data_IF_248547323783
#
_entry.id   IF_248547323783
#
_cell.length_a   1.000
_cell.length_b   1.000
_cell.length_c   1.000
_cell.angle_alpha   90.00
_cell.angle_beta   90.00
_cell.angle_gamma   90.00
#
_symmetry.space_group_name_H-M   'P 1'
#
loop_
_entity.id
_entity.type
_entity.pdbx_description
1 polymer ?
#
# COMPACT_ATOMS: atom_id res chain seq x y z
N UNK A 1 -15.30 -5.66 17.61
CA UNK A 1 -15.19 -6.96 17.57
C UNK A 1 -13.68 -7.40 16.99
N UNK A 2 -13.50 -8.56 17.51
CA UNK A 2 -11.80 -9.49 17.27
C UNK A 2 -12.50 -9.86 15.79
N UNK A 3 -11.28 -9.57 14.89
CA UNK A 3 -10.85 -10.53 13.81
C UNK A 3 -9.96 -11.11 13.95
N UNK A 4 -10.13 -12.36 14.74
CA UNK A 4 -8.94 -13.86 14.79
C UNK A 4 -8.54 -14.22 13.31
N UNK A 5 -6.49 -13.75 13.13
CA UNK A 5 -6.44 -14.18 12.06
C UNK A 5 -6.21 -15.95 12.06
N UNK A 6 -6.70 -16.53 11.24
CA UNK A 6 -6.01 -18.09 11.18
C UNK A 6 -4.97 -18.07 11.19
N UNK A 7 -3.70 -18.50 11.67
CA UNK A 7 -2.03 -18.99 11.60
C UNK A 7 -2.30 -20.38 10.53
N UNK A 8 -1.73 -19.92 9.72
CA UNK A 8 -1.53 -21.82 8.76
C UNK A 8 -0.14 -22.17 9.39
N UNK A 9 -0.18 -23.21 10.18
CA UNK A 9 1.24 -24.20 10.10
C UNK A 9 1.17 -25.17 9.20
N UNK A 10 2.18 -25.07 8.42
CA UNK A 10 2.56 -26.24 7.80
C UNK A 10 4.17 -26.75 8.70
N UNK A 11 3.94 -27.62 8.81
CA UNK A 11 4.65 -28.64 9.94
C UNK A 11 5.44 -29.81 8.51
N UNK A 12 6.37 -29.01 7.99
CA UNK A 12 7.22 -29.96 7.22
C UNK A 12 8.41 -30.65 8.49
N UNK A 13 7.94 -32.10 8.34
CA UNK A 13 8.82 -32.72 9.05
C UNK A 13 10.36 -32.67 9.19
N UNK A 14 11.42 -32.42 9.36
CA UNK A 14 12.52 -32.68 8.98
C UNK A 14 13.49 -33.95 9.48
N UNK A 15 12.41 -35.12 8.80
CA UNK A 15 13.33 -36.44 9.25
C UNK A 15 12.97 -37.23 8.21
N UNK A 16 13.97 -36.98 7.27
CA UNK A 16 14.66 -38.08 5.70
C UNK A 16 15.32 -37.28 5.19
N UNK A 17 16.26 -38.31 5.65
CA UNK A 17 18.25 -37.82 5.30
C UNK A 17 17.54 -38.22 4.02
N UNK A 18 18.15 -37.91 2.94
CA UNK A 18 18.63 -37.87 1.74
C UNK A 18 19.47 -39.47 1.40
N UNK A 19 19.03 -40.82 0.99
CA UNK A 19 19.80 -42.10 1.03
C UNK A 19 19.27 -42.34 -0.39
N UNK A 20 19.91 -42.38 -1.34
CA UNK A 20 19.34 -43.10 -2.86
C UNK A 20 19.09 -44.20 -3.08
N UNK A 21 17.68 -44.14 -3.86
CA UNK A 21 17.41 -45.15 -5.01
C UNK A 21 16.80 -44.77 -6.05
N UNK A 22 16.51 -44.77 -7.45
CA UNK A 22 15.65 -44.54 -8.28
C UNK A 22 14.13 -45.27 -8.34
N UNK A 23 13.02 -45.05 -8.28
CA UNK A 23 11.99 -46.14 -8.66
C UNK A 23 11.68 -46.22 -9.71
N UNK A 24 11.44 -47.39 -10.07
CA UNK A 24 10.82 -48.04 -11.34
C UNK A 24 9.57 -46.92 -11.85
N UNK A 25 9.09 -46.61 -12.86
CA UNK A 25 8.07 -46.06 -13.60
C UNK A 25 6.73 -46.98 -13.47
N UNK A 26 5.92 -46.88 -12.56
CA UNK A 26 4.82 -47.36 -12.52
C UNK A 26 3.80 -45.98 -13.32
N UNK A 27 2.95 -46.36 -14.27
CA UNK A 27 2.34 -46.05 -15.60
C UNK A 27 0.41 -45.59 -14.86
N UNK A 28 0.38 -45.05 -13.23
CA UNK A 28 -1.01 -44.28 -13.22
C UNK A 28 -0.89 -42.63 -12.82
N UNK A 29 -1.56 -42.10 -13.46
CA UNK A 29 -1.28 -40.70 -13.08
C UNK A 29 -1.90 -40.56 -11.50
N UNK A 30 -1.11 -40.07 -10.75
CA UNK A 30 -2.32 -40.16 -9.02
C UNK A 30 -2.20 -38.29 -8.68
N UNK A 31 -3.33 -38.60 -9.24
CA UNK A 31 -4.56 -37.25 -8.88
C UNK A 31 -4.63 -36.95 -7.41
N UNK A 32 -3.86 -35.78 -7.28
CA UNK A 32 -4.06 -35.56 -5.98
C UNK A 32 -5.19 -34.46 -5.77
N UNK A 33 -6.35 -35.00 -5.29
CA UNK A 33 -7.50 -34.28 -5.46
C UNK A 33 -7.64 -33.46 -3.68
N UNK A 34 -7.42 -31.91 -3.89
CA UNK A 34 -7.46 -31.34 -2.88
C UNK A 34 -9.15 -30.91 -2.24
N UNK A 35 -9.60 -31.13 -1.48
CA UNK A 35 -10.54 -30.65 -0.86
C UNK A 35 -10.72 -29.85 0.23
N UNK A 36 -10.74 -28.61 0.14
CA UNK A 36 -10.76 -27.84 1.19
C UNK A 36 -11.63 -28.21 2.20
N UNK A 37 -12.29 -28.29 3.25
CA UNK A 37 -12.67 -28.60 4.58
C UNK A 37 -12.46 -28.07 5.59
N UNK A 38 -13.38 -27.10 5.83
CA UNK A 38 -13.16 -25.81 7.59
C UNK A 38 -13.44 -27.07 8.50
N UNK A 39 -12.94 -27.18 9.59
CA UNK A 39 -13.53 -27.71 10.80
C UNK A 39 -14.17 -26.60 11.64
N UNK A 40 -15.03 -26.90 12.41
CA UNK A 40 -15.67 -26.04 13.20
C UNK A 40 -15.05 -25.77 14.53
N UNK A 41 -14.30 -25.12 14.89
CA UNK A 41 -13.98 -25.36 15.83
C UNK A 41 -15.07 -25.10 16.95
N UNK A 42 -15.36 -25.64 18.56
CA UNK A 42 -16.76 -25.96 19.31
C UNK A 42 -16.47 -24.62 20.47
N UNK A 43 -15.39 -23.75 20.17
CA UNK A 43 -15.18 -22.75 21.57
C UNK A 43 -15.51 -21.26 20.79
N UNK A 44 -16.77 -20.96 20.85
CA UNK A 44 -16.66 -19.89 20.80
C UNK A 44 -17.04 -18.81 19.61
N UNK A 45 -18.69 -18.93 19.17
CA UNK A 45 -18.96 -17.98 18.11
C UNK A 45 -18.42 -17.96 16.47
N UNK A 46 -19.15 -19.29 15.82
CA UNK A 46 -19.86 -19.23 14.40
C UNK A 46 -20.97 -20.30 14.54
N UNK A 47 -21.54 -20.19 15.28
CA UNK A 47 -22.87 -20.51 15.41
C UNK A 47 -24.32 -19.76 14.78
N UNK A 48 -24.48 -20.67 13.07
CA UNK A 48 -25.16 -19.93 12.36
C UNK A 48 -24.44 -19.55 11.17
N UNK A 49 -25.22 -20.00 9.91
CA UNK A 49 -24.66 -18.99 8.73
C UNK A 49 -24.64 -17.48 9.00
N UNK A 50 -23.81 -17.39 9.01
CA UNK A 50 -23.55 -15.73 9.64
C UNK A 50 -24.17 -14.89 8.44
N UNK A 51 -25.22 -14.29 8.48
CA UNK A 51 -26.04 -13.19 7.15
C UNK A 51 -24.33 -12.90 6.44
N UNK A 52 -24.11 -12.87 4.94
CA UNK A 52 -23.14 -12.77 4.75
C UNK A 52 -23.00 -11.12 5.13
N UNK A 53 -22.11 -10.43 5.71
CA UNK A 53 -21.62 -9.44 6.24
C UNK A 53 -22.46 -8.25 5.54
N UNK A 54 -22.37 -8.25 4.32
CA UNK A 54 -21.92 -7.36 2.72
C UNK A 54 -23.49 -7.42 2.51
N UNK A 55 -24.20 -6.85 1.94
CA UNK A 55 -25.44 -7.04 0.98
C UNK A 55 -25.24 -7.52 -0.80
N UNK A 56 -25.84 -8.69 -1.19
CA UNK A 56 -25.17 -9.44 -2.44
C UNK A 56 -26.31 -8.26 -2.96
N UNK A 57 -25.88 -7.38 -4.35
CA UNK A 57 -26.68 -7.05 -5.61
C UNK A 57 -26.36 -7.41 -6.61
N UNK A 58 -27.38 -7.80 -7.29
CA UNK A 58 -27.10 -7.61 -8.66
C UNK A 58 -25.86 -6.44 -9.54
N UNK A 59 -25.22 -6.65 -9.93
CA UNK A 59 -24.14 -6.10 -10.53
C UNK A 59 -24.10 -5.98 -12.18
N UNK A 60 -23.76 -5.14 -12.66
CA UNK A 60 -23.14 -4.61 -14.01
C UNK A 60 -21.98 -4.55 -14.19
N UNK A 61 -20.73 -4.99 -15.06
CA UNK A 61 -20.03 -4.59 -15.21
C UNK A 61 -20.16 -4.31 -16.70
N UNK A 62 -20.22 -2.79 -17.16
CA UNK A 62 -20.07 -2.56 -18.85
C UNK A 62 -18.82 -2.37 -18.48
N UNK A 63 -17.76 -2.90 -19.95
CA UNK A 63 -16.61 -2.63 -20.81
C UNK A 63 -16.43 -1.58 -22.00
N UNK A 64 -15.91 -0.66 -21.80
CA UNK A 64 -15.53 0.33 -22.64
C UNK A 64 -15.55 0.10 -24.72
N UNK A 65 -15.69 -1.39 -24.59
CA UNK A 65 -15.78 -2.60 -26.17
C UNK A 65 -17.29 -2.81 -25.83
N UNK A 66 -18.24 -2.21 -24.94
CA UNK A 66 -19.73 -2.49 -25.36
C UNK A 66 -20.01 -3.72 -24.29
N UNK A 67 -18.99 -4.69 -23.92
CA UNK A 67 -19.29 -6.10 -23.33
C UNK A 67 -20.52 -5.61 -21.99
N UNK A 68 -21.48 -6.55 -21.49
CA UNK A 68 -22.04 -6.03 -20.34
C UNK A 68 -22.16 -7.75 -19.54
N UNK A 69 -21.42 -7.60 -18.77
CA UNK A 69 -21.11 -8.88 -17.69
C UNK A 69 -21.84 -8.26 -16.13
N UNK A 70 -22.75 -9.12 -16.27
CA UNK A 70 -23.91 -9.91 -15.18
C UNK A 70 -22.64 -10.50 -13.62
N UNK A 71 -22.46 -9.71 -12.54
CA UNK A 71 -21.99 -10.38 -11.43
C UNK A 71 -22.46 -10.11 -10.46
N UNK A 72 -22.52 -10.58 -8.88
CA UNK A 72 -23.03 -10.41 -8.31
C UNK A 72 -21.77 -9.28 -7.35
N UNK A 73 -22.24 -8.08 -7.25
CA UNK A 73 -21.70 -7.78 -6.56
C UNK A 73 -21.63 -7.64 -4.87
N UNK A 74 -19.87 -7.72 -4.32
CA UNK A 74 -20.29 -8.00 -2.49
C UNK A 74 -19.56 -6.29 -2.07
N UNK A 75 -19.67 -5.80 -1.23
CA UNK A 75 -18.56 -4.90 -0.43
C UNK A 75 -18.76 -4.77 0.67
N UNK A 76 -18.04 -3.77 1.20
CA UNK A 76 -18.54 -3.66 3.00
C UNK A 76 -19.57 -2.63 3.18
N UNK A 77 -19.94 -2.79 4.53
CA UNK A 77 -21.39 -1.64 4.47
C UNK A 77 -21.21 -0.44 4.20
N UNK A 78 -21.70 -0.06 3.32
CA UNK A 78 -22.07 1.28 2.47
C UNK A 78 -21.88 1.08 1.24
N UNK A 79 -21.57 0.02 0.39
CA UNK A 79 -20.90 0.08 -0.76
C UNK A 79 -22.38 0.10 -1.67
N UNK A 80 -22.65 1.32 -2.39
CA UNK A 80 -23.90 2.02 -3.00
C UNK A 80 -23.55 0.69 -4.40
N UNK A 81 -24.69 0.67 -4.89
CA UNK A 81 -24.64 -0.39 -6.29
C UNK A 81 -25.95 0.82 -6.87
N UNK A 82 -25.16 1.64 -7.97
CA UNK A 82 -26.01 2.36 -8.70
C UNK A 82 -26.67 1.30 -9.85
N UNK A 83 -27.87 1.39 -9.78
CA UNK A 83 -29.40 0.79 -9.96
C UNK A 83 -30.21 1.39 -11.15
N UNK A 84 -30.15 2.81 -11.19
CA UNK A 84 -31.26 3.63 -11.56
C UNK A 84 -30.72 3.93 -13.13
N UNK A 85 -29.53 3.51 -13.18
CA UNK A 85 -28.81 3.86 -14.98
C UNK A 85 -29.06 2.89 -15.78
N UNK A 86 -29.30 3.28 -17.21
CA UNK A 86 -29.93 2.18 -18.07
C UNK A 86 -27.96 1.89 -19.11
N UNK A 87 -28.37 0.87 -19.70
CA UNK A 87 -26.60 0.14 -20.32
C UNK A 87 -26.38 1.31 -21.22
N UNK A 88 -27.32 1.76 -22.16
CA UNK A 88 -26.65 2.98 -22.92
C UNK A 88 -25.89 4.52 -22.01
N UNK A 89 -26.51 4.91 -20.60
CA UNK A 89 -25.61 5.36 -20.22
C UNK A 89 -24.46 4.94 -19.67
N UNK A 90 -24.42 3.88 -19.05
CA UNK A 90 -23.35 3.07 -18.59
C UNK A 90 -22.17 3.28 -19.48
N UNK A 91 -22.75 2.51 -20.89
CA UNK A 91 -21.76 2.96 -21.92
C UNK A 91 -20.67 3.95 -22.51
N UNK A 92 -21.96 4.95 -22.30
CA UNK A 92 -21.59 6.48 -22.62
C UNK A 92 -20.62 7.09 -21.31
N UNK A 93 -20.79 6.82 -19.97
CA UNK A 93 -20.09 7.11 -18.88
C UNK A 93 -19.05 6.52 -19.09
N UNK A 94 -18.67 5.02 -19.45
CA UNK A 94 -17.47 3.79 -19.57
C UNK A 94 -16.31 4.88 -20.54
N UNK A 95 -17.21 5.15 -21.61
CA UNK A 95 -16.36 5.63 -22.96
C UNK A 95 -15.57 6.92 -22.69
N UNK A 96 -16.17 8.09 -21.65
CA UNK A 96 -16.52 9.27 -21.05
C UNK A 96 -15.43 9.99 -19.89
N UNK A 97 -15.16 8.39 -18.99
CA UNK A 97 -14.65 8.73 -17.92
C UNK A 97 -13.10 8.49 -17.95
N UNK A 98 -12.00 8.99 -17.37
CA UNK A 98 -11.08 8.67 -17.46
C UNK A 98 -10.10 9.22 -15.81
N UNK A 99 -9.02 8.04 -15.87
CA UNK A 99 -8.74 8.71 -14.50
C UNK A 99 -7.23 9.35 -14.73
N UNK A 100 -6.31 9.83 -15.52
CA UNK A 100 -5.70 10.72 -15.85
C UNK A 100 -6.14 11.83 -15.67
N UNK A 101 -5.20 12.68 -15.26
CA UNK A 101 -5.59 14.01 -14.77
C UNK A 101 -6.73 14.52 -13.63
N UNK A 102 -6.92 13.54 -12.91
CA UNK A 102 -7.93 13.39 -11.71
C UNK A 102 -7.53 13.32 -10.90
N UNK A 103 -7.55 14.54 -9.65
CA UNK A 103 -7.44 14.30 -8.23
C UNK A 103 -8.30 13.51 -7.22
N UNK A 104 -7.95 12.57 -7.31
CA UNK A 104 -8.84 11.53 -6.45
C UNK A 104 -8.46 11.74 -4.91
N UNK A 105 -7.56 12.59 -4.84
CA UNK A 105 -7.30 12.56 -2.96
C UNK A 105 -8.11 13.96 -2.31
N UNK A 106 -8.07 14.62 -3.01
CA UNK A 106 -9.24 15.72 -2.37
C UNK A 106 -10.55 14.92 -2.10
N UNK A 107 -10.96 14.45 -2.83
CA UNK A 107 -12.10 13.06 -2.31
C UNK A 107 -12.52 11.86 -1.13
N UNK A 108 -11.01 11.53 -0.68
CA UNK A 108 -10.71 11.20 0.33
C UNK A 108 -9.95 11.48 1.75
N UNK A 109 -9.21 12.85 1.41
CA UNK A 109 -8.42 13.47 2.58
C UNK A 109 -8.85 13.75 3.65
N UNK A 110 -8.78 13.85 5.08
CA UNK A 110 -9.94 14.60 5.82
C UNK A 110 -9.58 15.65 5.84
N UNK A 111 -10.46 16.61 6.25
CA UNK A 111 -10.46 18.22 6.27
C UNK A 111 -10.03 18.78 7.21
N UNK A 112 -9.68 17.93 8.41
CA UNK A 112 -8.81 18.71 9.80
C UNK A 112 -7.81 17.99 10.30
N UNK A 113 -6.73 18.54 10.58
CA UNK A 113 -5.59 17.72 11.51
C UNK A 113 -6.27 17.20 12.55
N UNK A 114 -5.46 15.73 12.70
CA UNK A 114 -6.15 14.49 14.21
C UNK A 114 -4.77 14.05 14.30
N UNK A 115 -4.81 13.63 16.12
CA UNK A 115 -3.42 12.88 16.54
C UNK A 115 -3.97 10.95 16.07
N UNK A 116 -2.83 10.38 16.08
CA UNK A 116 -3.66 9.12 15.55
C UNK A 116 -3.50 8.34 17.13
N UNK A 117 -4.35 7.61 17.92
CA UNK A 117 -4.20 7.70 18.98
C UNK A 117 -4.14 5.68 19.30
N UNK A 118 -4.85 4.89 18.07
CA UNK A 118 -4.88 3.49 18.09
C UNK A 118 -3.54 2.87 18.20
N UNK A 119 -3.51 1.84 19.42
CA UNK A 119 -2.36 1.16 19.21
C UNK A 119 -2.24 -0.45 18.65
N UNK A 120 -1.23 -0.33 17.87
CA UNK A 120 -0.70 -1.70 17.84
C UNK A 120 -1.26 -2.66 18.11
N UNK A 121 -2.27 -3.89 18.04
CA UNK A 121 -2.34 -5.18 18.72
C UNK A 121 -1.26 -5.94 19.08
N UNK A 122 -0.87 -6.16 19.89
CA UNK A 122 0.64 -7.03 20.37
C UNK A 122 0.28 -8.54 19.09
N UNK A 123 -0.34 -8.98 18.92
CA UNK A 123 -0.51 -10.02 18.00
C UNK A 123 0.47 -9.53 16.82
N UNK A 124 0.38 -8.08 16.20
CA UNK A 124 0.61 -7.79 15.01
C UNK A 124 1.71 -6.77 15.72
N UNK A 125 2.55 -7.09 16.88
CA UNK A 125 3.87 -5.77 17.24
C UNK A 125 4.72 -6.04 17.03
N UNK A 126 5.45 -5.59 16.23
CA UNK A 126 6.61 -6.22 15.15
C UNK A 126 8.20 -5.35 16.32
N UNK A 127 7.54 -4.51 17.47
CA UNK A 127 8.35 -3.73 18.45
C UNK A 127 8.29 -4.29 19.67
N UNK A 128 7.90 -5.58 20.09
CA UNK A 128 7.66 -6.32 21.11
C UNK A 128 8.64 -6.47 22.31
N UNK A 129 9.87 -5.90 22.25
CA UNK A 129 10.72 -5.89 22.99
C UNK A 129 10.80 -4.56 24.19
N UNK A 130 9.73 -3.93 24.41
CA UNK A 130 9.03 -2.33 24.74
C UNK A 130 10.30 -1.15 24.31
N UNK A 131 9.77 -0.49 24.10
CA UNK A 131 10.32 1.21 23.94
C UNK A 131 10.59 1.69 25.22
N UNK A 132 11.57 1.30 25.77
CA UNK A 132 12.44 2.20 26.51
C UNK A 132 12.71 3.81 25.92
N UNK A 133 12.27 4.21 24.89
CA UNK A 133 12.81 4.79 24.03
C UNK A 133 11.86 6.28 23.49
N UNK A 134 12.73 7.05 23.29
CA UNK A 134 12.34 8.47 23.12
C UNK A 134 11.19 8.77 21.80
N UNK A 135 9.47 9.32 22.29
CA UNK A 135 8.64 9.35 21.37
C UNK A 135 9.00 10.36 19.89
N UNK A 136 9.37 10.10 18.72
CA UNK A 136 9.45 10.10 17.67
C UNK A 136 8.15 11.04 17.38
N UNK A 137 8.35 12.18 16.87
CA UNK A 137 6.92 12.81 16.28
C UNK A 137 7.12 12.80 14.47
N UNK A 138 5.99 12.37 14.28
CA UNK A 138 5.68 12.16 13.17
C UNK A 138 4.58 12.89 12.61
N UNK A 139 4.55 13.90 11.17
CA UNK A 139 3.49 14.35 10.91
C UNK A 139 2.75 13.21 9.30
N UNK A 140 2.33 13.27 9.04
CA UNK A 140 1.48 12.65 8.23
C UNK A 140 0.60 12.92 7.13
N UNK A 141 0.82 13.62 5.95
CA UNK A 141 0.25 13.72 4.85
C UNK A 141 -0.84 12.58 4.27
N UNK A 142 -2.43 13.24 4.98
CA UNK A 142 -3.24 11.92 4.23
C UNK A 142 -3.43 12.22 2.82
N UNK A 143 -3.06 11.43 2.10
CA UNK A 143 -3.63 11.00 0.78
C UNK A 143 -4.29 10.29 0.49
N UNK A 144 -5.10 9.69 1.46
CA UNK A 144 -6.44 8.34 1.31
C UNK A 144 -5.23 7.22 2.14
N UNK A 145 -4.42 7.59 3.53
CA UNK A 145 -4.07 6.84 4.01
C UNK A 145 -4.16 5.39 4.68
N UNK A 146 -3.98 4.66 4.30
CA UNK A 146 -4.21 3.22 5.00
C UNK A 146 -3.90 3.48 6.60
N UNK A 147 -4.69 2.80 7.59
CA UNK A 147 -4.51 3.11 9.23
C UNK A 147 -3.40 2.18 9.33
N UNK A 148 -3.22 0.66 8.22
CA UNK A 148 -2.06 0.03 9.17
C UNK A 148 -0.96 0.35 8.95
N UNK A 149 -0.23 1.57 8.23
CA UNK A 149 0.84 2.79 8.16
C UNK A 149 1.09 3.27 9.50
N UNK A 150 -0.33 3.86 9.64
CA UNK A 150 -0.40 4.34 11.19
C UNK A 150 0.15 3.56 12.94
N UNK A 151 -0.46 2.41 12.50
CA UNK A 151 -0.67 1.54 13.54
C UNK A 151 1.20 1.00 13.43
N UNK A 152 1.74 0.94 12.15
CA UNK A 152 3.15 0.33 12.00
C UNK A 152 4.30 1.51 12.39
N UNK A 153 3.84 3.10 12.02
CA UNK A 153 4.84 3.85 13.06
C UNK A 153 4.61 4.12 14.65
N UNK A 154 3.15 3.68 15.06
CA UNK A 154 2.84 3.52 16.01
C UNK A 154 3.93 2.18 16.74
N UNK A 155 3.85 1.58 16.61
CA UNK A 155 4.38 0.07 17.29
C UNK A 155 6.27 0.63 16.91
N UNK A 156 6.31 1.39 16.21
CA UNK A 156 7.96 1.54 16.42
C UNK A 156 8.19 3.29 17.24
N UNK A 157 6.86 3.85 18.23
CA UNK A 157 6.95 4.24 19.42
C UNK A 157 7.22 6.00 18.52
N UNK A 158 6.15 6.36 17.58
CA UNK A 158 6.16 7.13 16.84
C UNK A 158 4.36 8.27 17.33
N UNK A 159 5.12 9.07 17.88
CA UNK A 159 3.66 9.89 18.05
C UNK A 159 3.05 10.60 16.73
N UNK A 160 2.00 10.34 16.37
CA UNK A 160 1.56 10.78 14.63
C UNK A 160 0.16 11.70 14.63
N UNK A 161 0.91 12.81 13.85
CA UNK A 161 -0.37 13.64 13.79
C UNK A 161 -0.26 13.73 12.17
N UNK A 162 -2.03 13.13 12.07
CA UNK A 162 -1.69 13.33 10.31
C UNK A 162 -2.83 14.73 9.94
N UNK A 163 -2.07 15.06 8.65
CA UNK A 163 -2.64 16.49 8.75
C UNK A 163 -3.51 16.42 7.11
N UNK A 164 -4.46 17.34 6.72
CA UNK A 164 -5.22 17.18 5.38
C UNK A 164 -3.94 17.07 3.92
N UNK A 165 -4.61 16.45 3.25
CA UNK A 165 -3.60 16.66 1.70
C UNK A 165 -3.19 17.97 1.56
N UNK A 166 -3.87 19.23 1.57
CA UNK A 166 -3.55 20.60 1.56
C UNK A 166 -2.70 21.09 2.64
N UNK A 167 -2.84 20.52 3.40
CA UNK A 167 -2.03 21.29 4.92
C UNK A 167 -0.65 21.95 4.57
N UNK A 168 -0.20 23.17 4.97
CA UNK A 168 0.80 24.16 4.62
C UNK A 168 2.26 23.15 5.34
N UNK A 169 3.22 23.04 4.57
CA UNK A 169 4.02 22.98 4.34
C UNK A 169 4.74 23.42 5.93
N UNK A 170 4.98 24.93 5.82
CA UNK A 170 4.93 25.57 6.81
C UNK A 170 4.61 25.78 8.13
N UNK A 171 2.71 25.31 8.52
CA UNK A 171 2.15 24.85 9.23
C UNK A 171 3.17 23.20 10.03
N UNK A 172 3.58 22.23 8.70
CA UNK A 172 3.88 20.89 9.25
C UNK A 172 5.42 21.21 9.68
N UNK A 173 6.34 22.18 9.84
CA UNK A 173 7.36 22.45 9.96
C UNK A 173 7.60 23.32 11.19
N UNK A 174 6.52 23.93 11.85
CA UNK A 174 6.25 24.49 13.07
C UNK A 174 5.94 23.70 13.85
N UNK A 175 5.21 22.25 13.90
CA UNK A 175 5.48 21.52 14.54
C UNK A 175 6.25 20.82 15.09
N UNK A 176 7.45 20.74 14.52
CA UNK A 176 8.95 20.50 14.90
C UNK A 176 8.97 19.11 14.33
N UNK A 177 8.25 17.80 13.29
CA UNK A 177 8.31 16.80 13.50
C UNK A 177 9.68 16.53 13.34
N UNK A 178 10.37 15.52 13.58
CA UNK A 178 11.19 14.08 13.88
C UNK A 178 11.49 13.67 12.37
N UNK A 179 10.22 13.57 11.84
CA UNK A 179 9.98 13.10 10.41
C UNK A 179 8.72 13.85 9.79
N UNK A 180 8.73 13.27 8.53
CA UNK A 180 7.50 13.70 7.64
C UNK A 180 6.99 12.27 6.62
N UNK A 181 5.47 11.84 6.49
CA UNK A 181 5.15 10.58 6.18
C UNK A 181 4.33 11.84 4.98
N UNK A 182 4.45 11.07 3.59
CA UNK A 182 3.78 11.01 2.74
C UNK A 182 2.93 10.03 2.16
N UNK A 183 1.68 9.72 2.42
CA UNK A 183 1.09 8.27 2.34
C UNK A 183 1.08 7.75 0.56
N UNK A 184 0.29 7.06 1.45
CA UNK A 184 -0.67 6.65 0.22
C UNK A 184 -1.91 6.96 -0.35
N UNK A 185 -2.32 7.24 -1.92
CA UNK A 185 -3.29 7.59 -2.11
C UNK A 185 -3.71 7.11 -3.70
N UNK A 186 -5.22 7.61 -3.89
CA UNK A 186 -5.66 7.23 -5.11
C UNK A 186 -5.28 8.10 -6.57
N UNK A 187 -5.00 7.88 -7.49
CA UNK A 187 -5.26 8.92 -8.79
C UNK A 187 -4.05 8.71 -9.53
N UNK A 188 -4.02 10.06 -10.42
CA UNK A 188 -2.93 10.06 -11.02
C UNK A 188 -2.13 11.52 -10.05
N UNK A 189 -0.97 11.16 -9.88
CA UNK A 189 0.69 11.78 -9.39
C UNK A 189 0.74 13.51 -9.90
N UNK A 190 0.25 13.23 -11.18
CA UNK A 190 0.35 14.88 -11.95
C UNK A 190 -0.92 15.46 -11.69
N UNK A 191 -1.86 14.78 -11.29
CA UNK A 191 -3.05 16.22 -10.61
C UNK A 191 -3.36 16.61 -9.62
N UNK A 192 -2.62 16.56 -8.42
CA UNK A 192 -2.06 16.85 -7.46
C UNK A 192 -0.74 18.03 -7.44
N UNK A 193 -0.40 18.90 -8.24
CA UNK A 193 1.26 19.75 -8.50
C UNK A 193 1.21 20.48 -6.60
N UNK A 194 0.09 20.74 -6.13
CA UNK A 194 0.17 21.25 -4.65
C UNK A 194 0.71 20.67 -4.15
N UNK A 195 0.49 19.31 -4.11
CA UNK A 195 1.25 18.21 -2.91
C UNK A 195 2.23 17.90 -2.80
N UNK A 196 2.93 18.03 -4.66
CA UNK A 196 4.37 17.81 -5.50
C UNK A 196 5.44 19.21 -4.65
N UNK A 197 4.54 20.63 -4.49
CA UNK A 197 4.87 22.09 -3.84
C UNK A 197 5.04 21.32 -2.47
N UNK A 198 4.24 20.45 -2.02
CA UNK A 198 4.48 20.90 0.01
C UNK A 198 5.47 19.99 0.06
N UNK A 199 5.78 18.91 -0.37
CA UNK A 199 6.88 17.92 -0.93
C UNK A 199 8.47 18.74 -0.74
N UNK A 200 8.13 19.27 -2.62
CA UNK A 200 9.65 20.22 -2.31
C UNK A 200 9.69 20.91 -1.16
N UNK A 201 8.48 21.77 -0.87
CA UNK A 201 9.15 22.64 0.51
C UNK A 201 9.35 22.18 2.08
N UNK A 202 8.94 20.88 1.88
CA UNK A 202 9.80 19.76 2.98
C UNK A 202 11.32 19.07 2.90
N UNK A 203 11.48 18.84 1.70
CA UNK A 203 12.64 18.53 1.49
C UNK A 203 14.16 19.42 1.66
N UNK A 204 14.87 18.42 2.34
CA UNK A 204 16.09 18.65 3.29
C UNK A 204 16.10 19.52 4.69
N UNK A 205 14.72 19.27 5.04
CA UNK A 205 14.32 20.44 6.63
C UNK A 205 14.48 19.50 7.51
N UNK A 206 13.24 18.41 7.37
CA UNK A 206 13.43 16.82 8.01
C UNK A 206 13.61 15.55 7.31
N UNK A 207 13.95 14.36 7.80
CA UNK A 207 14.04 13.20 7.43
C UNK A 207 12.01 13.02 6.41
N UNK A 208 12.23 12.63 5.72
CA UNK A 208 10.99 12.38 4.85
C UNK A 208 11.19 10.93 4.11
N UNK A 209 9.82 9.87 4.07
CA UNK A 209 9.13 8.73 3.48
C UNK A 209 8.05 9.04 3.10
N UNK A 210 7.93 8.48 1.42
CA UNK A 210 6.99 8.56 0.67
C UNK A 210 6.57 6.72 0.58
N UNK A 211 5.50 6.78 0.45
CA UNK A 211 4.73 5.42 0.27
C UNK A 211 3.82 5.80 -0.76
N UNK A 212 3.81 4.81 -1.46
CA UNK A 212 2.85 4.84 -3.35
C UNK A 212 2.75 6.00 -3.54
N UNK A 213 1.22 6.79 -3.48
CA UNK A 213 1.66 8.14 -3.66
C UNK A 213 2.72 8.91 -3.23
N UNK A 214 2.93 8.73 -2.31
CA UNK A 214 3.87 9.78 -1.59
C UNK A 214 5.37 9.01 -1.91
N UNK A 215 5.61 8.66 -2.89
CA UNK A 215 7.06 8.06 -3.45
C UNK A 215 6.73 8.52 -4.98
N UNK A 216 5.64 8.24 -5.89
CA UNK A 216 5.48 9.14 -6.60
C UNK A 216 5.78 10.53 -6.73
N UNK A 217 4.84 11.55 -6.01
CA UNK A 217 5.31 12.70 -5.65
C UNK A 217 6.48 13.17 -5.27
N UNK A 218 7.17 12.39 -4.22
CA UNK A 218 8.65 12.50 -4.32
C UNK A 218 9.68 11.96 -5.22
N UNK A 219 9.29 11.64 -6.14
CA UNK A 219 10.00 11.17 -7.10
C UNK A 219 9.92 12.65 -8.32
N UNK A 220 8.72 12.95 -8.19
CA UNK A 220 8.65 14.53 -9.23
C UNK A 220 8.95 15.72 -8.14
N UNK A 221 9.07 15.94 -7.02
CA UNK A 221 9.42 16.69 -6.09
C UNK A 221 11.09 16.72 -5.83
N UNK A 222 11.91 15.65 -6.67
CA UNK A 222 13.25 15.48 -6.57
C UNK A 222 13.43 15.68 -8.30
N UNK A 223 12.54 16.08 -9.05
CA UNK A 223 12.82 16.25 -10.69
C UNK A 223 12.77 15.28 -11.55
N UNK A 224 12.33 13.64 -11.12
CA UNK A 224 12.21 13.06 -12.03
C UNK A 224 10.51 13.10 -12.21
N UNK A 225 10.09 12.52 -13.18
CA UNK A 225 8.71 12.11 -14.32
C UNK A 225 8.49 10.68 -13.31
N UNK A 226 6.73 11.02 -13.64
CA UNK A 226 5.74 10.03 -13.56
C UNK A 226 5.19 9.43 -14.58
N UNK A 227 5.02 8.29 -14.91
CA UNK A 227 3.97 7.90 -15.91
C UNK A 227 2.88 6.50 -15.93
N UNK A 228 2.04 6.64 -16.63
CA UNK A 228 1.10 5.82 -16.29
C UNK A 228 1.27 4.32 -16.93
N UNK A 229 0.86 3.32 -16.07
CA UNK A 229 1.65 1.45 -16.37
C UNK A 229 0.61 1.30 -17.24
N UNK A 230 1.04 0.19 -18.08
CA UNK A 230 0.39 -0.28 -18.76
C UNK A 230 -0.53 -1.69 -18.45
N UNK A 231 0.06 -2.25 -17.32
CA UNK A 231 -0.44 -3.12 -16.41
C UNK A 231 0.23 -2.38 -14.89
N UNK A 232 -1.18 -2.53 -14.30
CA UNK A 232 -1.38 -2.49 -12.87
C UNK A 232 -0.66 -3.17 -11.94
N UNK A 233 -0.42 -2.94 -11.05
CA UNK A 233 0.40 -3.58 -9.98
C UNK A 233 -0.89 -3.33 -8.85
N UNK A 234 -1.53 -4.49 -8.41
CA UNK A 234 -2.76 -4.89 -7.31
C UNK A 234 -3.02 -6.42 -6.96
N UNK A 235 -1.56 -6.62 -6.41
CA UNK A 235 -1.43 -7.67 -5.40
C UNK A 235 0.02 -7.96 -4.79
N UNK A 236 -0.34 -9.33 -3.69
CA UNK A 236 0.29 -9.29 -2.46
C UNK A 236 1.46 -9.98 -2.79
N UNK A 237 1.94 -10.53 -3.74
CA UNK A 237 2.78 -11.35 -4.22
C UNK A 237 4.22 -10.59 -5.52
N UNK A 238 4.33 -9.42 -5.47
CA UNK A 238 4.85 -8.77 -6.11
C UNK A 238 6.73 -8.58 -5.94
N UNK A 239 7.46 -9.77 -6.49
CA UNK A 239 9.12 -9.99 -6.31
C UNK A 239 10.04 -8.28 -6.62
N UNK A 240 10.41 -7.29 -5.39
CA UNK A 240 11.00 -6.58 -5.60
C UNK A 240 12.77 -6.83 -5.10
N UNK A 241 13.72 -6.66 -6.16
CA UNK A 241 15.15 -6.68 -5.73
C UNK A 241 15.60 -5.28 -5.47
N UNK A 242 16.21 -5.15 -3.83
CA UNK A 242 17.49 -4.11 -3.43
C UNK A 242 18.42 -4.30 -4.30
N UNK A 243 18.39 -2.73 -4.59
CA UNK A 243 19.93 -2.79 -5.77
C UNK A 243 21.07 -2.62 -4.78
N UNK A 244 20.99 -2.12 -3.31
CA UNK A 244 22.13 -1.64 -2.41
C UNK A 244 22.60 -3.40 -1.81
N UNK A 245 21.96 -4.14 -2.38
CA UNK A 245 22.29 -5.66 -1.13
C UNK A 245 21.79 -6.79 -1.83
N UNK A 246 21.27 -6.85 -3.13
CA UNK A 246 20.44 -7.76 -3.73
C UNK A 246 19.82 -8.95 -2.92
N UNK A 247 18.98 -8.69 -2.39
CA UNK A 247 18.05 -9.48 -1.81
C UNK A 247 16.56 -8.80 -2.32
N UNK A 248 15.96 -9.66 -2.46
CA UNK A 248 14.67 -9.94 -2.90
C UNK A 248 13.50 -10.01 -2.03
N UNK A 249 12.37 -9.21 -1.68
CA UNK A 249 11.19 -8.99 -1.38
C UNK A 249 9.73 -8.93 -1.84
N UNK A 250 9.32 -9.83 -0.83
CA UNK A 250 7.86 -10.17 -1.41
C UNK A 250 6.68 -8.98 -1.15
N UNK A 251 6.71 -8.28 -2.00
CA UNK A 251 5.98 -6.82 -1.82
C UNK A 251 4.56 -6.81 -1.81
N UNK A 252 3.25 -6.20 -1.16
CA UNK A 252 1.81 -5.72 -1.78
C UNK A 252 1.80 -4.98 -2.21
N UNK A 253 1.64 -4.53 -3.63
CA UNK A 253 1.60 -3.54 -4.17
C UNK A 253 0.31 -2.83 -4.77
N UNK A 254 -0.02 -2.10 -5.02
CA UNK A 254 -1.52 -1.35 -5.35
C UNK A 254 -1.20 0.00 -5.63
N UNK A 255 -0.79 0.14 -7.31
CA UNK A 255 -0.59 1.30 -7.81
C UNK A 255 -0.76 1.29 -9.81
N UNK A 256 -1.10 2.29 -10.05
CA UNK A 256 -0.88 2.48 -11.77
C UNK A 256 -0.01 3.25 -12.23
N UNK A 257 0.78 4.02 -11.30
CA UNK A 257 2.05 4.69 -11.83
C UNK A 257 3.18 4.31 -11.03
N UNK A 258 4.34 4.46 -11.87
CA UNK A 258 5.91 4.60 -11.48
C UNK A 258 6.51 5.92 -12.06
N UNK A 259 7.80 5.78 -11.41
CA UNK A 259 8.50 7.20 -11.36
C UNK A 259 9.39 6.69 -12.52
N UNK A 260 9.87 6.91 -13.76
CA UNK A 260 10.37 6.93 -14.59
C UNK A 260 11.95 7.50 -14.46
N UNK A 261 12.96 5.58 -14.43
CA UNK A 261 14.18 6.14 -13.76
C UNK A 261 15.35 6.94 -14.69
N UNK A 262 14.64 6.97 -16.24
CA UNK A 262 15.61 7.57 -16.74
C UNK A 262 15.32 8.99 -16.61
N UNK A 263 14.00 10.08 -16.00
CA UNK A 263 14.06 11.06 -15.94
C UNK A 263 14.91 11.91 -14.67
N UNK A 264 15.28 10.95 -13.71
CA UNK A 264 16.01 11.18 -12.09
C UNK A 264 16.94 12.18 -12.61
N UNK A 265 16.85 12.69 -12.04
CA UNK A 265 18.41 14.04 -11.59
C UNK A 265 20.00 12.94 -10.84
N UNK A 266 20.62 13.70 -11.47
CA UNK A 266 21.95 13.37 -10.19
C UNK A 266 21.76 13.80 -9.01
N UNK A 267 22.29 12.79 -8.34
CA UNK A 267 22.01 12.74 -7.08
C UNK A 267 20.72 11.82 -5.85
N UNK A 268 19.81 11.53 -7.34
CA UNK A 268 18.39 10.49 -6.68
C UNK A 268 19.07 9.02 -7.38
N UNK A 269 19.36 8.25 -6.44
CA UNK A 269 19.21 6.51 -6.78
C UNK A 269 18.11 6.04 -7.24
N UNK A 270 18.04 5.35 -8.08
CA UNK A 270 17.04 3.77 -7.56
C UNK A 270 17.33 2.68 -6.94
N UNK A 271 16.53 2.60 -5.40
CA UNK A 271 17.20 1.52 -4.13
C UNK A 271 16.28 0.31 -5.02
N UNK A 272 15.03 0.20 -5.37
CA UNK A 272 14.65 -1.13 -5.94
C UNK A 272 13.82 -1.23 -7.18
N UNK A 273 13.68 -2.77 -7.90
CA UNK A 273 13.27 -2.42 -8.82
C UNK A 273 12.52 -3.95 -8.91
N UNK A 274 11.51 -3.57 -9.99
CA UNK A 274 10.35 -4.76 -9.74
C UNK A 274 10.62 -5.79 -10.59
N UNK A 275 10.97 -7.20 -10.20
CA UNK A 275 11.75 -8.19 -11.00
C UNK A 275 10.33 -8.60 -12.13
N UNK A 276 9.51 -8.66 -12.16
CA UNK A 276 8.17 -9.00 -13.47
C UNK A 276 8.61 -8.02 -14.47
N UNK A 277 8.55 -6.72 -14.60
CA UNK A 277 8.75 -5.63 -15.44
C UNK A 277 9.56 -4.64 -15.15
N UNK A 278 10.48 -4.56 -14.53
CA UNK A 278 11.76 -3.36 -14.40
C UNK A 278 10.94 -2.18 -13.54
N UNK A 279 9.88 -1.88 -13.73
CA UNK A 279 9.55 -0.58 -12.95
C UNK A 279 10.33 -0.30 -11.68
N UNK A 280 10.60 0.66 -11.64
CA UNK A 280 11.29 1.31 -10.14
C UNK A 280 9.53 1.39 -9.24
N UNK A 281 10.45 0.85 -8.13
CA UNK A 281 9.80 -0.21 -6.87
C UNK A 281 10.30 1.49 -5.96
N UNK A 282 11.34 1.93 -5.61
CA UNK A 282 11.70 2.57 -4.50
C UNK A 282 12.86 3.98 -4.88
N UNK A 283 13.03 4.60 -4.52
CA UNK A 283 13.88 6.04 -4.67
C UNK A 283 14.82 6.26 -3.86
N UNK A 284 15.99 7.06 -3.61
CA UNK A 284 16.53 7.43 -2.06
C UNK A 284 17.06 8.74 -3.10
N UNK A 285 17.05 9.63 -2.25
CA UNK A 285 18.18 10.77 -2.28
C UNK A 285 19.24 10.84 -1.02
N UNK A 286 20.73 10.82 -1.10
CA UNK A 286 21.37 11.53 -0.18
C UNK A 286 21.74 13.16 -0.38
N UNK A 287 21.42 13.55 0.96
CA UNK A 287 21.34 15.03 0.82
C UNK A 287 23.14 15.51 0.22
N UNK A 288 23.51 15.97 -0.44
CA UNK A 288 24.48 16.49 -1.24
C UNK A 288 25.38 17.40 -0.06
N UNK A 289 24.77 17.78 0.96
CA UNK A 289 25.11 18.21 2.57
C UNK A 289 24.99 17.67 3.95
N UNK A 290 25.68 17.82 4.58
CA UNK A 290 25.80 17.12 5.93
C UNK A 290 24.39 17.90 6.94
N UNK A 291 23.54 17.05 7.18
CA UNK A 291 22.81 17.69 7.97
C UNK A 291 23.43 17.09 9.40
N UNK A 292 24.28 18.31 10.10
CA UNK A 292 25.23 18.80 10.85
C UNK A 292 24.41 18.22 12.11
N UNK A 293 23.94 16.83 12.52
CA UNK A 293 23.49 16.52 13.50
C UNK A 293 22.87 14.88 12.94
N UNK A 294 23.37 14.02 13.69
CA UNK A 294 22.86 12.48 13.52
C UNK A 294 21.63 12.77 12.98
N UNK A 295 20.99 12.61 12.05
CA UNK A 295 19.33 12.00 12.07
C UNK A 295 18.88 10.65 13.25
N UNK A 296 18.87 10.66 14.08
CA UNK A 296 18.24 9.68 14.90
C UNK A 296 17.22 8.95 14.20
N UNK A 297 16.42 9.52 13.72
CA UNK A 297 15.35 8.89 12.78
C UNK A 297 15.77 9.01 11.44
N UNK A 298 15.57 7.11 10.86
CA UNK A 298 15.88 6.30 10.33
C UNK A 298 14.41 5.54 9.89
N UNK A 299 13.31 5.47 9.05
CA UNK A 299 12.54 4.70 8.64
C UNK A 299 13.59 3.65 7.37
N UNK A 300 13.97 2.33 7.72
CA UNK A 300 14.34 1.43 6.91
C UNK A 300 12.97 0.73 6.09
#
# INVERSE_FOLDING_TARGET
MSINAMGFSLRINPSTCFTQNPPKPSSKPRFLTIRCSLPLSSDGAATGLAERPWKVADARLVLEDGSIWRAKSFGSSGTQVEQSRTDEELLKMSRSWDIVGVDLIRGVTYDAPYGWVDQTKSEWDFNSGGSDQETYRVVAYDFGIKHNILLRLASYGCKITVVPSTWPAAETLKMKPDGVLFSNGPGDPSAVPYAVETVKEILGKVPVFGNCMGHQLLGQALGGKTFKMKFDHHVGNHPVRNLRNDRVEINAQNHNYAIDPASLPDGVEVTHVNLNDGSCANVSSIPSRSISGTSRFRLR
#
